data_IF_069758068741
#
_entry.id   IF_069758068741
#
_cell.length_a   1.000
_cell.length_b   1.000
_cell.length_c   1.000
_cell.angle_alpha   90.00
_cell.angle_beta   90.00
_cell.angle_gamma   90.00
#
_symmetry.space_group_name_H-M   'P 1'
#
loop_
_entity.id
_entity.type
_entity.pdbx_description
1 polymer ?
#
# COMPACT_ATOMS: atom_id res chain seq x y z
N UNK A 1 -8.45 -0.95 11.35
CA UNK A 1 -7.59 0.51 11.14
C UNK A 1 -6.71 -0.07 10.58
N UNK A 2 -5.74 1.26 9.45
CA UNK A 2 -4.87 0.85 8.34
C UNK A 2 -3.77 1.12 9.28
N UNK A 3 -2.79 0.48 9.04
CA UNK A 3 -1.35 0.76 9.32
C UNK A 3 -0.52 1.33 8.35
N UNK A 4 -0.18 0.95 7.49
CA UNK A 4 0.77 1.48 6.11
C UNK A 4 -0.32 1.85 5.15
N UNK A 5 -0.08 2.87 4.17
CA UNK A 5 -0.12 3.16 2.94
C UNK A 5 0.90 3.21 2.22
N UNK A 6 0.77 2.58 1.05
CA UNK A 6 1.77 2.98 -0.14
C UNK A 6 0.99 3.81 -0.92
N UNK A 7 1.13 4.89 -1.65
CA UNK A 7 0.84 5.94 -2.28
C UNK A 7 1.18 5.57 -3.69
N UNK A 8 0.97 5.41 -4.41
CA UNK A 8 1.38 5.27 -6.10
C UNK A 8 0.44 6.40 -7.22
N UNK A 9 1.38 7.49 -7.85
CA UNK A 9 1.22 8.32 -9.06
C UNK A 9 1.67 7.52 -10.40
N UNK A 10 0.45 6.67 -11.01
CA UNK A 10 0.80 5.83 -11.99
C UNK A 10 1.40 6.99 -13.10
N UNK A 11 1.46 7.84 -13.23
CA UNK A 11 1.46 8.65 -14.37
C UNK A 11 3.72 9.41 -14.32
N UNK A 12 3.63 9.80 -13.07
CA UNK A 12 5.37 9.70 -12.71
C UNK A 12 5.48 8.57 -12.32
N UNK A 13 5.32 7.72 -11.60
CA UNK A 13 5.61 6.48 -11.33
C UNK A 13 6.19 7.03 -9.76
N UNK A 14 5.94 7.94 -9.36
CA UNK A 14 6.56 8.12 -8.22
C UNK A 14 5.29 7.16 -6.69
N UNK A 15 6.98 6.81 -6.06
CA UNK A 15 5.83 6.16 -4.30
C UNK A 15 6.05 6.98 -3.18
N UNK A 16 4.98 7.11 -2.56
CA UNK A 16 5.55 7.49 -0.82
C UNK A 16 4.74 6.27 -0.50
N UNK A 17 5.51 6.02 1.23
CA UNK A 17 5.13 5.60 2.18
C UNK A 17 4.76 6.01 3.24
N UNK A 18 3.89 5.57 3.61
CA UNK A 18 3.08 6.08 5.00
C UNK A 18 2.78 5.22 6.05
N UNK A 19 2.66 5.69 7.55
CA UNK A 19 2.53 4.61 8.38
C UNK A 19 2.02 6.23 9.57
N UNK A 20 0.83 5.19 9.88
CA UNK A 20 -0.14 5.35 10.89
C UNK A 20 0.21 5.66 12.01
N UNK A 21 0.62 7.16 12.47
CA UNK A 21 0.63 7.12 13.69
C UNK A 21 -0.35 7.41 14.81
N UNK A 22 -0.03 8.25 15.66
CA UNK A 22 -1.10 8.77 17.28
C UNK A 22 -2.63 9.60 16.26
N UNK A 23 -3.49 9.52 16.45
CA UNK A 23 -4.45 10.08 15.86
C UNK A 23 -4.64 10.20 14.36
N UNK A 24 -4.15 8.90 13.70
CA UNK A 24 -5.01 8.45 12.77
C UNK A 24 -3.58 9.61 11.66
N UNK A 25 -3.41 9.89 12.57
CA UNK A 25 -2.35 11.14 11.48
C UNK A 25 -1.34 10.33 10.42
N UNK A 26 -0.84 10.64 9.15
CA UNK A 26 0.22 9.63 7.88
C UNK A 26 1.60 10.61 8.44
N UNK A 27 2.37 9.52 8.53
CA UNK A 27 3.93 10.11 8.76
C UNK A 27 4.96 9.35 7.56
N UNK A 28 5.56 10.03 7.04
CA UNK A 28 6.41 9.59 6.23
C UNK A 28 7.50 8.54 6.23
N UNK A 29 7.42 7.75 5.58
CA UNK A 29 8.59 6.55 5.97
C UNK A 29 8.91 5.90 4.86
N UNK A 30 10.86 5.95 4.93
CA UNK A 30 11.67 5.16 3.75
C UNK A 30 10.89 4.04 3.32
N UNK A 31 11.17 3.65 2.04
CA UNK A 31 10.47 2.08 1.63
C UNK A 31 11.40 1.78 0.72
N UNK A 32 11.89 0.50 -0.01
CA UNK A 32 12.50 0.18 -1.12
C UNK A 32 11.47 -0.65 -1.84
N UNK A 33 9.79 -0.10 -1.63
CA UNK A 33 9.15 -0.40 -2.49
C UNK A 33 9.20 -0.18 -4.03
N UNK A 34 8.71 -1.23 -4.67
CA UNK A 34 8.86 -0.75 -6.31
C UNK A 34 7.98 -1.08 -7.09
N UNK A 35 8.01 -0.57 -8.27
CA UNK A 35 6.59 -0.01 -9.16
C UNK A 35 7.08 -0.43 -10.50
N UNK A 36 6.29 -1.44 -11.29
CA UNK A 36 6.11 -1.68 -12.62
C UNK A 36 4.74 -1.29 -12.98
N UNK A 37 4.97 -0.54 -13.89
CA UNK A 37 3.43 -0.37 -14.91
C UNK A 37 3.73 -0.63 -16.34
N UNK A 38 3.59 -1.61 -17.06
CA UNK A 38 3.02 -1.94 -18.57
C UNK A 38 1.83 -2.15 -18.67
N UNK A 39 0.95 -3.46 -18.94
CA UNK A 39 -0.23 -4.17 -19.11
C UNK A 39 -1.07 -4.33 -17.74
N UNK A 40 -0.28 -4.50 -16.61
CA UNK A 40 -1.07 -4.38 -15.47
C UNK A 40 -0.18 -3.41 -14.76
N UNK A 41 -0.50 -3.32 -13.31
CA UNK A 41 0.02 -2.50 -11.63
C UNK A 41 0.92 -3.63 -11.34
N UNK A 42 2.16 -3.46 -11.29
CA UNK A 42 2.87 -4.68 -10.51
C UNK A 42 3.65 -3.70 -9.24
N UNK A 43 3.69 -4.44 -7.90
CA UNK A 43 4.04 -4.13 -6.96
C UNK A 43 5.45 -4.52 -5.97
N UNK A 44 5.86 -4.53 -5.76
CA UNK A 44 6.96 -5.48 -4.83
C UNK A 44 7.05 -4.55 -3.26
N UNK A 45 6.45 -4.81 -2.03
CA UNK A 45 6.65 -4.27 -0.78
C UNK A 45 7.58 -4.94 0.24
N UNK A 46 8.76 -4.74 0.40
CA UNK A 46 9.90 -5.51 1.08
C UNK A 46 8.96 -5.95 2.72
N UNK A 47 9.11 -6.98 3.49
CA UNK A 47 8.43 -7.33 4.22
C UNK A 47 9.16 -6.60 5.56
N UNK A 48 10.36 -6.12 5.31
CA UNK A 48 11.51 -5.84 6.46
C UNK A 48 10.97 -3.84 6.43
N UNK A 49 10.18 -3.57 5.73
CA UNK A 49 9.54 -2.25 5.36
C UNK A 49 8.02 -2.25 6.19
N UNK A 50 7.58 -3.32 6.43
CA UNK A 50 6.23 -3.54 7.39
C UNK A 50 6.18 -3.74 8.83
N UNK A 51 7.73 -4.14 8.78
CA UNK A 51 7.73 -4.18 10.86
C UNK A 51 7.14 -5.91 11.01
N UNK A 52 6.96 -6.43 10.31
CA UNK A 52 6.32 -7.93 10.61
C UNK A 52 7.09 -8.95 11.05
N UNK A 53 6.04 -9.67 11.95
CA UNK A 53 6.60 -10.76 12.68
C UNK A 53 6.49 -12.29 12.09
N UNK A 54 6.89 -13.38 12.31
CA UNK A 54 6.40 -14.59 11.28
C UNK A 54 5.17 -15.12 11.87
N UNK A 55 4.85 -15.94 10.45
CA UNK A 55 3.15 -16.09 10.45
C UNK A 55 2.40 -14.96 10.49
N UNK A 56 2.56 -14.01 10.19
CA UNK A 56 1.80 -12.91 10.17
C UNK A 56 1.21 -13.23 8.83
N UNK A 57 0.00 -12.24 8.37
CA UNK A 57 -1.09 -12.09 7.21
C UNK A 57 -1.16 -10.30 7.00
N UNK A 58 -0.27 -9.75 5.98
CA UNK A 58 -0.84 -8.52 5.48
C UNK A 58 -2.08 -8.55 5.09
N UNK A 59 -3.30 -7.50 5.28
CA UNK A 59 -4.28 -7.60 4.84
C UNK A 59 -4.31 -6.00 3.84
N UNK A 60 -4.36 -6.11 2.86
CA UNK A 60 -4.51 -5.15 1.84
C UNK A 60 -5.58 -4.85 0.95
N UNK A 61 -6.40 -3.09 0.94
CA UNK A 61 -6.89 -2.86 -0.12
C UNK A 61 -6.70 -2.29 -0.85
N UNK A 62 -7.15 -1.93 -2.20
CA UNK A 62 -6.35 -1.08 -3.30
C UNK A 62 -6.98 -0.22 -3.59
N UNK A 63 -6.95 0.71 -3.40
CA UNK A 63 -8.12 2.18 -3.81
C UNK A 63 -7.88 2.82 -4.93
N UNK A 64 -8.26 3.05 -5.82
CA UNK A 64 -8.30 4.19 -7.32
C UNK A 64 -8.56 5.04 -6.78
N UNK A 65 -7.92 6.58 -6.55
CA UNK A 65 -8.56 7.84 -6.73
C UNK A 65 -8.10 8.45 -8.06
N UNK A 66 -8.52 9.60 -8.25
CA UNK A 66 -8.73 10.38 -9.35
C UNK A 66 -9.11 12.04 -9.03
N UNK A 67 -8.12 13.10 -8.87
CA UNK A 67 -8.61 14.33 -8.38
C UNK A 67 -8.21 14.16 -6.86
N UNK A 68 -7.32 13.55 -5.98
CA UNK A 68 -7.68 13.08 -4.85
C UNK A 68 -8.71 12.63 -4.21
N UNK A 69 -9.61 12.43 -4.75
CA UNK A 69 -11.02 11.91 -4.59
C UNK A 69 -11.43 10.24 -4.69
N UNK A 70 -11.27 9.60 -4.08
CA UNK A 70 -12.29 8.08 -4.09
C UNK A 70 -12.52 8.10 -5.12
N UNK A 71 -12.31 6.91 -6.12
CA UNK A 71 -12.99 6.41 -7.59
C UNK A 71 -13.85 5.24 -7.14
N UNK A 72 -12.55 4.22 -7.05
CA UNK A 72 -13.32 3.06 -6.71
C UNK A 72 -12.24 2.13 -5.80
N UNK A 73 -12.53 0.77 -5.08
CA UNK A 73 -11.63 -0.29 -4.89
C UNK A 73 -11.66 -1.35 -5.48
N UNK A 74 -10.62 -2.15 -5.43
CA UNK A 74 -9.93 -3.75 -6.29
C UNK A 74 -10.89 -4.56 -5.51
N UNK A 75 -11.37 -4.46 -3.98
CA UNK A 75 -12.44 -5.33 -3.49
C UNK A 75 -13.28 -4.74 -2.75
N UNK A 76 -14.40 -4.37 -3.08
CA UNK A 76 -15.54 -3.84 -2.36
C UNK A 76 -15.89 -4.44 -1.09
N UNK A 77 -15.82 -5.86 -1.05
CA UNK A 77 -16.36 -7.17 0.00
C UNK A 77 -15.50 -7.34 0.77
N UNK A 78 -13.87 -7.61 0.65
CA UNK A 78 -13.04 -8.34 1.19
C UNK A 78 -11.51 -7.38 1.39
N UNK A 79 -10.85 -8.06 2.03
CA UNK A 79 -9.26 -7.58 2.25
C UNK A 79 -8.38 -8.25 1.09
N UNK A 80 -7.38 -8.24 0.44
CA UNK A 80 -6.90 -9.05 -0.11
C UNK A 80 -5.80 -9.55 0.76
N UNK A 81 -5.59 -10.92 1.07
CA UNK A 81 -4.98 -11.54 2.11
C UNK A 81 -3.24 -11.80 1.58
N UNK A 82 -1.94 -11.31 1.87
CA UNK A 82 -0.71 -11.77 1.21
C UNK A 82 -0.23 -12.17 2.52
N UNK A 83 0.39 -13.64 2.36
CA UNK A 83 0.84 -14.20 3.18
C UNK A 83 2.61 -14.12 3.30
N UNK A 84 2.94 -14.09 4.86
CA UNK A 84 4.88 -13.62 4.40
C UNK A 84 5.14 -15.31 4.03
N UNK A 85 6.05 -14.96 3.21
CA UNK A 85 6.53 -16.49 2.97
C UNK A 85 7.47 -17.05 4.45
#
# INVERSE_FOLDING_TARGET
>A
RFHHQLGINLLTKSIWFQEAGERDEWHPRTSRAQLALDKCLEVAVPWADLQTVPDWQVRLIAVLSAEERFSSCLSEDNLIAIGMP
#
